data_IF_936947221806
#
_entry.id   IF_936947221806
#
_cell.length_a   1.000
_cell.length_b   1.000
_cell.length_c   1.000
_cell.angle_alpha   90.00
_cell.angle_beta   90.00
_cell.angle_gamma   90.00
#
_symmetry.space_group_name_H-M   'P 1'
#
loop_
_entity.id
_entity.type
_entity.pdbx_description
1 polymer ?
#
# COMPACT_ATOMS: atom_id res chain seq x y z
N UNK A 1 -11.06 22.80 4.39
CA UNK A 1 -11.07 21.31 5.06
C UNK A 1 -9.89 21.08 3.92
N UNK A 2 -9.10 19.75 5.28
CA UNK A 2 -8.18 18.95 3.83
C UNK A 2 -8.57 17.68 3.70
N UNK A 3 -8.43 17.56 2.35
CA UNK A 3 -8.91 16.34 1.90
C UNK A 3 -8.58 14.76 2.93
N UNK A 4 -9.37 14.03 2.76
CA UNK A 4 -9.02 13.01 3.42
C UNK A 4 -8.12 11.91 2.70
N UNK A 5 -8.05 11.81 1.57
CA UNK A 5 -7.76 10.81 0.86
C UNK A 5 -6.46 12.09 0.48
N UNK A 6 -4.88 11.32 0.01
CA UNK A 6 -3.96 11.90 -0.48
C UNK A 6 -3.49 11.06 -1.15
N UNK A 7 -2.99 11.19 -2.55
CA UNK A 7 -2.27 10.17 -3.42
C UNK A 7 -0.86 10.74 -3.32
N UNK A 8 0.02 10.13 -3.05
CA UNK A 8 1.41 10.18 -3.57
C UNK A 8 1.92 9.27 -4.83
N UNK A 9 2.51 10.01 -5.79
CA UNK A 9 2.83 9.58 -6.85
C UNK A 9 3.93 10.33 -7.25
N UNK A 10 4.75 9.07 -8.20
CA UNK A 10 6.21 9.36 -8.66
C UNK A 10 6.21 8.03 -10.03
N UNK A 11 7.33 8.53 -10.78
CA UNK A 11 7.63 7.06 -12.05
C UNK A 11 8.04 5.46 -11.22
N UNK A 12 8.71 4.97 -12.12
CA UNK A 12 8.55 3.63 -11.73
C UNK A 12 10.06 4.08 -11.35
N UNK A 13 10.69 3.13 -10.19
CA UNK A 13 12.42 3.06 -9.68
C UNK A 13 12.84 4.66 -9.19
N UNK A 14 11.86 5.10 -8.61
CA UNK A 14 12.42 7.02 -8.29
C UNK A 14 12.57 6.24 -6.52
N UNK A 15 12.63 5.27 -5.89
CA UNK A 15 12.72 5.41 -4.87
C UNK A 15 11.65 5.73 -3.15
N UNK A 16 10.15 5.96 -4.18
CA UNK A 16 8.55 6.25 -3.17
C UNK A 16 9.08 5.30 -1.91
N UNK A 17 9.27 3.88 -1.92
CA UNK A 17 9.48 3.55 -0.59
C UNK A 17 10.07 3.74 0.19
N UNK A 18 11.34 4.18 0.17
CA UNK A 18 12.51 4.89 0.96
C UNK A 18 12.37 6.05 1.03
N UNK A 19 11.61 7.04 0.44
CA UNK A 19 10.59 8.54 0.99
C UNK A 19 9.41 8.14 1.86
N UNK A 20 8.75 7.43 1.48
CA UNK A 20 7.74 6.66 2.43
C UNK A 20 8.50 6.34 3.43
N UNK A 21 9.16 5.18 3.81
CA UNK A 21 10.38 4.73 4.65
C UNK A 21 10.90 5.89 5.94
N UNK A 22 11.31 6.74 5.24
CA UNK A 22 12.12 8.10 5.85
C UNK A 22 10.42 9.31 6.49
N UNK A 23 9.61 9.08 5.57
CA UNK A 23 8.63 9.88 6.00
C UNK A 23 7.87 8.88 7.07
N UNK A 24 7.91 7.79 7.22
CA UNK A 24 7.61 7.13 8.70
C UNK A 24 8.57 6.97 9.46
N UNK A 25 9.65 7.38 9.28
CA UNK A 25 10.52 7.15 10.63
C UNK A 25 10.10 8.40 11.38
N UNK A 26 9.79 7.61 12.70
CA UNK A 26 9.70 8.91 14.32
C UNK A 26 8.30 9.51 14.18
N UNK A 27 7.20 9.11 13.08
CA UNK A 27 6.04 8.89 13.10
C UNK A 27 5.28 7.88 14.22
N UNK A 28 4.43 8.60 15.44
CA UNK A 28 3.42 7.52 15.73
C UNK A 28 2.26 7.53 15.44
N UNK A 29 1.91 6.58 15.80
CA UNK A 29 -0.05 6.52 15.32
C UNK A 29 0.15 6.49 13.60
N UNK A 30 0.78 5.21 12.65
CA UNK A 30 0.64 5.05 11.64
C UNK A 30 -0.30 3.85 11.68
N UNK A 31 -0.86 3.16 10.59
CA UNK A 31 -1.59 2.68 10.24
C UNK A 31 -1.14 2.23 8.48
N UNK A 32 -1.37 0.59 8.45
CA UNK A 32 -1.50 -0.07 7.11
C UNK A 32 -0.37 -0.24 6.79
N UNK A 33 0.35 -0.13 5.81
CA UNK A 33 1.45 -0.97 5.25
C UNK A 33 2.32 -0.31 4.05
N UNK A 34 3.48 -0.71 4.18
CA UNK A 34 4.59 -0.27 2.95
C UNK A 34 5.60 -2.45 2.16
N UNK A 35 5.41 -1.29 1.28
CA UNK A 35 6.06 -3.26 0.55
C UNK A 35 7.81 -2.52 0.47
N UNK A 36 8.82 -2.36 1.32
CA UNK A 36 9.58 -2.05 1.25
C UNK A 36 10.50 -3.41 0.28
N UNK A 37 11.67 -3.22 -0.81
CA UNK A 37 12.62 -3.79 -0.58
C UNK A 37 13.86 -3.95 0.01
N UNK A 38 14.18 -4.98 0.18
CA UNK A 38 15.10 -4.91 1.13
C UNK A 38 16.37 -5.91 0.82
N UNK A 39 17.47 -5.70 0.36
CA UNK A 39 18.47 -6.59 -0.10
C UNK A 39 17.80 -7.25 -1.60
N UNK A 40 16.79 -7.05 -2.29
CA UNK A 40 16.50 -7.54 -3.58
C UNK A 40 15.37 -7.95 -3.57
N UNK A 41 14.25 -8.07 -2.26
CA UNK A 41 13.41 -9.18 -1.88
C UNK A 41 12.60 -7.71 -1.42
N UNK A 42 11.13 -8.06 -1.62
CA UNK A 42 10.02 -7.10 -1.35
C UNK A 42 9.48 -7.96 0.19
N UNK A 43 9.70 -6.63 0.75
CA UNK A 43 9.08 -7.39 2.47
C UNK A 43 7.28 -6.81 2.50
N UNK A 44 6.65 -6.48 3.62
CA UNK A 44 5.59 -6.67 3.85
C UNK A 44 5.82 -5.83 5.37
N UNK A 45 5.77 -4.24 5.29
CA UNK A 45 6.24 -3.53 6.76
C UNK A 45 4.67 -3.19 6.86
N UNK A 46 4.02 -3.54 8.44
CA UNK A 46 3.28 -3.02 8.80
C UNK A 46 3.39 -2.00 9.83
N UNK A 47 2.20 -0.44 9.13
CA UNK A 47 3.29 0.54 9.89
C UNK A 47 2.92 0.63 11.09
N UNK A 48 2.20 -0.01 11.92
CA UNK A 48 1.22 0.26 13.22
C UNK A 48 2.26 -0.63 14.10
N UNK A 49 3.01 -1.10 14.05
CA UNK A 49 3.45 -2.24 15.14
C UNK A 49 4.84 -2.17 14.55
N UNK A 50 5.08 -2.06 13.23
CA UNK A 50 6.84 -2.30 12.57
C UNK A 50 7.44 -2.99 12.08
N UNK A 51 6.07 -4.58 12.01
CA UNK A 51 6.27 -5.89 12.13
C UNK A 51 6.73 -5.93 10.97
N UNK A 52 7.49 -6.60 10.30
CA UNK A 52 8.44 -7.08 9.35
C UNK A 52 8.10 -8.76 8.66
N UNK A 53 7.44 -8.76 7.45
CA UNK A 53 7.37 -10.31 6.65
C UNK A 53 7.66 -10.40 5.71
N UNK A 54 8.03 -11.28 5.58
CA UNK A 54 8.90 -11.92 3.56
C UNK A 54 7.52 -11.87 2.93
N UNK A 55 7.76 -11.34 1.88
CA UNK A 55 6.16 -10.92 0.75
C UNK A 55 6.81 -11.31 -0.36
N UNK A 56 7.64 -11.34 -0.82
CA UNK A 56 8.22 -12.45 -2.30
C UNK A 56 9.03 -13.59 -1.38
N UNK A 57 9.11 -14.72 -2.68
CA UNK A 57 9.24 -15.70 -2.07
C UNK A 57 10.88 -15.53 -2.64
N UNK A 58 11.98 -16.10 -2.59
CA UNK A 58 13.36 -16.53 -2.99
C UNK A 58 13.33 -17.49 -3.65
N UNK A 59 13.94 -17.75 -4.55
CA UNK A 59 13.80 -19.43 -5.48
C UNK A 59 14.19 -20.40 -4.57
N UNK A 60 15.24 -20.18 -3.84
CA UNK A 60 14.98 -21.96 -2.76
C UNK A 60 13.51 -21.56 -1.86
N UNK A 61 12.68 -20.82 -1.50
CA UNK A 61 11.31 -20.76 -1.44
C UNK A 61 10.49 -20.90 -2.15
N UNK A 62 10.22 -20.75 -3.04
CA UNK A 62 9.79 -21.01 -3.91
C UNK A 62 9.40 -22.68 -4.34
N UNK A 63 10.84 -23.09 -4.75
CA UNK A 63 11.09 -24.67 -4.92
C UNK A 63 10.51 -25.41 -3.50
N UNK A 64 9.82 -24.77 -2.12
CA UNK A 64 9.62 -25.61 -0.97
C UNK A 64 8.16 -24.87 -1.05
N UNK A 65 7.85 -23.67 -1.96
CA UNK A 65 6.05 -23.21 -1.61
C UNK A 65 5.73 -24.39 -1.92
N UNK A 66 4.22 -24.76 -1.32
CA UNK A 66 2.99 -25.28 -1.83
C UNK A 66 2.54 -24.32 -3.23
N UNK A 67 1.64 -24.83 -4.24
CA UNK A 67 0.81 -24.01 -5.33
C UNK A 67 0.35 -22.90 -4.97
N UNK A 68 -0.66 -23.25 -4.37
CA UNK A 68 -1.51 -22.96 -3.36
C UNK A 68 -1.22 -21.22 -2.60
N UNK A 69 -0.13 -21.67 -1.97
CA UNK A 69 0.76 -20.98 -1.12
C UNK A 69 1.26 -19.48 -1.81
N UNK A 70 1.24 -19.15 -3.44
CA UNK A 70 1.98 -18.66 -4.08
C UNK A 70 0.83 -17.96 -5.09
N UNK A 71 1.28 -16.64 -5.37
CA UNK A 71 0.86 -15.67 -6.23
C UNK A 71 1.86 -15.14 -7.27
N UNK A 72 1.77 -15.50 -8.41
CA UNK A 72 3.33 -14.64 -9.41
C UNK A 72 2.19 -14.09 -10.20
N UNK A 73 3.57 -12.70 -9.69
CA UNK A 73 3.53 -11.46 -10.64
C UNK A 73 3.87 -11.26 -11.50
N UNK A 74 4.27 -11.31 -12.81
CA UNK A 74 5.04 -10.90 -14.02
C UNK A 74 6.17 -12.05 -13.57
N UNK A 75 7.56 -11.74 -13.37
CA UNK A 75 8.37 -12.52 -13.06
C UNK A 75 8.90 -12.40 -11.55
N UNK A 76 8.11 -12.13 -10.79
CA UNK A 76 8.47 -12.28 -9.00
C UNK A 76 7.23 -13.55 -8.63
N UNK A 77 7.31 -13.80 -7.73
CA UNK A 77 6.23 -14.92 -6.75
C UNK A 77 6.32 -14.35 -5.60
N UNK A 78 4.91 -14.35 -5.14
CA UNK A 78 5.12 -13.83 -3.67
C UNK A 78 4.27 -15.09 -3.00
N UNK A 79 4.11 -14.74 -1.40
CA UNK A 79 3.41 -15.25 -0.80
C UNK A 79 1.86 -15.12 -0.32
N UNK A 80 1.03 -16.09 -1.10
CA UNK A 80 -0.60 -15.78 -0.83
C UNK A 80 -1.01 -15.47 0.62
N UNK A 81 -0.41 -16.37 1.54
CA UNK A 81 -0.67 -15.21 2.95
C UNK A 81 -0.15 -13.86 3.57
N UNK A 82 0.97 -13.53 2.60
CA UNK A 82 1.35 -12.17 3.07
C UNK A 82 0.07 -10.98 2.69
N UNK A 83 -0.03 -11.46 1.42
CA UNK A 83 -1.38 -10.56 0.58
C UNK A 83 -2.12 -10.78 1.29
N UNK A 84 -3.10 -12.11 2.27
CA UNK A 84 -4.70 -11.75 3.04
C UNK A 84 -3.89 -11.36 4.45
N UNK A 85 -3.02 -11.25 4.60
CA UNK A 85 -2.55 -10.42 6.03
C UNK A 85 -2.13 -9.09 5.80
N UNK A 86 -1.84 -8.28 4.32
CA UNK A 86 -1.93 -7.08 4.09
C UNK A 86 -3.31 -6.70 4.13
N UNK A 87 -3.94 -7.24 3.58
CA UNK A 87 -5.47 -7.04 3.32
C UNK A 87 -5.94 -6.87 4.61
N UNK A 88 -6.25 -7.90 5.50
CA UNK A 88 -6.64 -7.60 6.47
C UNK A 88 -5.91 -6.71 7.43
N UNK A 89 -4.86 -6.29 7.83
CA UNK A 89 -4.36 -5.39 7.94
C UNK A 89 -4.99 -3.91 8.10
N UNK A 90 -5.40 -4.00 6.47
CA UNK A 90 -5.61 -2.29 5.30
C UNK A 90 -7.06 -2.33 6.05
N UNK A 91 -7.74 -3.47 6.09
CA UNK A 91 -9.26 -3.36 6.58
C UNK A 91 -9.19 -3.07 8.15
N UNK A 92 -8.56 -3.96 9.00
CA UNK A 92 -8.26 -3.37 10.45
C UNK A 92 -7.99 -1.64 10.94
N UNK A 93 -7.02 -1.14 10.14
CA UNK A 93 -6.41 0.25 10.37
C UNK A 93 -7.14 0.86 9.80
N UNK A 94 -7.38 0.78 9.07
CA UNK A 94 -9.00 1.67 8.16
C UNK A 94 -10.05 2.10 9.34
N UNK A 95 -10.16 1.42 10.21
CA UNK A 95 -11.34 1.01 11.31
C UNK A 95 -10.68 2.17 12.42
N UNK A 96 -9.34 1.72 12.90
CA UNK A 96 -8.76 2.39 13.72
C UNK A 96 -8.67 4.11 13.87
N UNK A 97 -7.74 4.30 15.16
CA UNK A 97 -7.57 5.75 15.19
C UNK A 97 -6.10 6.07 14.74
N UNK A 98 -5.76 5.93 13.56
CA UNK A 98 -4.39 6.66 13.00
C UNK A 98 -4.35 7.70 12.22
N UNK A 99 -3.93 8.55 12.70
CA UNK A 99 -3.06 9.76 11.52
C UNK A 99 -3.30 9.40 10.19
N UNK A 100 -2.69 8.75 10.32
CA UNK A 100 -2.17 8.02 9.09
C UNK A 100 -2.73 6.68 8.18
N UNK A 101 -3.53 6.33 7.56
CA UNK A 101 -3.11 4.97 6.70
C UNK A 101 -2.77 5.06 5.20
N UNK A 102 -1.67 4.11 5.22
CA UNK A 102 -0.71 4.03 4.22
C UNK A 102 -1.41 2.64 3.24
N UNK A 103 -1.36 2.65 1.81
CA UNK A 103 -2.01 1.66 0.93
C UNK A 103 -0.72 1.54 0.15
N UNK A 104 0.51 0.91 0.27
CA UNK A 104 1.47 1.18 -0.82
C UNK A 104 1.23 0.30 -2.25
N UNK A 105 2.21 0.80 -3.33
CA UNK A 105 2.09 -0.30 -4.51
C UNK A 105 0.53 -0.25 -5.26
N UNK A 106 -0.46 0.72 -4.97
CA UNK A 106 -1.30 0.88 -5.67
C UNK A 106 -1.08 0.57 -7.53
N UNK A 107 -1.72 -0.47 -8.01
CA UNK A 107 -1.00 -0.66 -9.55
C UNK A 107 -1.88 -1.32 -10.66
N UNK A 108 -1.52 -2.52 -11.21
CA UNK A 108 -1.82 -3.17 -12.37
C UNK A 108 -2.95 -4.28 -11.58
N UNK A 109 -2.38 -4.53 -10.27
CA UNK A 109 -3.43 -6.19 -9.86
C UNK A 109 -4.51 -5.18 -9.20
N UNK A 110 -4.51 -3.81 -8.33
CA UNK A 110 -5.63 -3.53 -7.65
C UNK A 110 -6.55 -3.06 -8.95
N UNK A 111 -6.04 -2.38 -10.14
CA UNK A 111 -7.21 -2.42 -11.66
C UNK A 111 -7.83 -3.18 -11.72
N UNK A 112 -7.42 -4.27 -11.53
CA UNK A 112 -8.61 -6.06 -12.25
C UNK A 112 -9.09 -6.66 -10.79
N UNK A 113 -9.03 -6.28 -10.28
CA UNK A 113 -9.39 -6.84 -8.37
C UNK A 113 -8.49 -7.98 -7.85
N UNK A 114 -7.16 -7.85 -8.06
CA UNK A 114 -6.46 -8.60 -7.74
C UNK A 114 -5.13 -8.01 -6.60
N UNK A 115 -4.54 -8.70 -6.22
CA UNK A 115 -3.32 -8.26 -5.45
C UNK A 115 -4.26 -7.79 -3.59
N UNK A 116 -4.05 -6.68 -3.52
CA UNK A 116 -4.54 -5.53 -2.31
C UNK A 116 -6.48 -5.99 -2.53
N UNK A 117 -7.19 -6.06 -3.44
CA UNK A 117 -8.35 -6.12 -3.65
C UNK A 117 -9.15 -7.26 -3.14
N UNK A 118 -10.14 -7.05 -2.08
CA UNK A 118 -11.49 -6.41 -2.41
C UNK A 118 -10.72 -4.82 -1.27
N UNK A 119 -9.41 -5.59 -0.46
CA UNK A 119 -9.37 -4.63 1.12
C UNK A 119 -9.29 -2.71 0.56
N UNK A 120 -8.55 -2.45 -1.04
CA UNK A 120 -8.11 -1.18 -1.23
C UNK A 120 -9.63 -0.74 -1.33
N UNK A 121 -10.16 -1.02 -2.14
CA UNK A 121 -11.74 -0.63 -2.40
C UNK A 121 -12.72 0.03 -1.31
N UNK A 122 -12.75 -1.27 -0.07
CA UNK A 122 -13.08 -1.15 0.99
C UNK A 122 -12.58 0.21 1.97
N UNK A 123 -11.62 0.38 2.23
CA UNK A 123 -10.76 1.37 2.81
C UNK A 123 -11.06 2.67 2.22
N UNK A 124 -10.56 2.54 0.88
CA UNK A 124 -11.13 3.75 -0.04
C UNK A 124 -12.64 4.19 0.32
N UNK A 125 -13.43 3.38 -0.22
CA UNK A 125 -15.22 4.05 0.48
C UNK A 125 -15.01 4.21 1.81
N UNK A 126 -14.65 3.85 2.87
CA UNK A 126 -14.37 3.69 4.18
C UNK A 126 -14.03 5.56 4.73
N UNK A 127 -13.23 5.66 3.92
CA UNK A 127 -12.67 7.13 4.16
C UNK A 127 -13.54 8.31 2.99
N UNK A 128 -13.78 7.87 2.21
CA UNK A 128 -15.01 8.57 1.48
C UNK A 128 -16.22 8.94 1.95
N UNK A 129 -16.69 7.95 2.50
CA UNK A 129 -17.90 7.91 3.58
C UNK A 129 -17.58 8.61 5.04
N UNK A 130 -16.67 9.39 4.81
CA UNK A 130 -16.44 10.27 6.32
C UNK A 130 -16.21 9.14 7.37
N UNK A 131 -16.36 8.32 7.32
CA UNK A 131 -15.82 7.23 8.89
C UNK A 131 -14.42 6.83 9.36
N UNK A 132 -13.33 7.04 8.33
CA UNK A 132 -11.85 6.97 8.41
C UNK A 132 -11.41 8.12 9.60
N UNK A 133 -10.83 7.50 10.45
CA UNK A 133 -9.79 8.36 11.16
C UNK A 133 -8.82 9.37 10.71
N UNK A 134 -8.35 10.02 10.87
CA UNK A 134 -6.93 11.04 10.77
C UNK A 134 -7.09 10.93 8.59
N UNK A 135 -5.87 10.38 7.66
CA UNK A 135 -6.07 10.67 6.56
C UNK A 135 -5.51 8.81 5.75
N UNK A 136 -6.03 8.81 4.73
CA UNK A 136 -5.31 7.52 3.92
C UNK A 136 -4.72 8.38 2.78
N UNK A 137 -3.54 7.84 2.82
CA UNK A 137 -2.42 7.76 1.47
C UNK A 137 -2.36 6.42 0.74
N UNK A 138 -2.76 7.15 -0.54
CA UNK A 138 -2.42 5.89 -1.23
C UNK A 138 -1.16 5.75 -2.27
N UNK A 139 -0.53 5.49 -2.45
CA UNK A 139 0.88 5.31 -3.46
C UNK A 139 0.65 4.47 -4.57
N UNK A 140 0.70 5.53 -5.52
CA UNK A 140 0.28 5.19 -7.16
C UNK A 140 1.25 5.07 -7.53
N UNK A 141 1.37 4.67 -8.73
CA UNK A 141 2.47 4.73 -10.09
C UNK A 141 1.77 5.93 -11.14
N UNK A 142 2.51 6.79 -11.60
CA UNK A 142 2.28 7.91 -12.14
C UNK A 142 1.32 7.77 -13.44
N UNK A 143 1.94 6.71 -14.03
CA UNK A 143 1.20 6.20 -15.00
C UNK A 143 -0.03 5.85 -15.24
N UNK A 144 -0.35 5.16 -13.51
CA UNK A 144 -1.72 4.67 -13.40
C UNK A 144 -2.50 5.76 -12.53
N UNK A 145 -1.70 6.77 -12.23
CA UNK A 145 -3.00 7.79 -11.62
C UNK A 145 -4.33 8.07 -12.39
N UNK A 146 -4.50 8.17 -13.56
CA UNK A 146 -6.06 7.91 -14.20
C UNK A 146 -6.79 7.35 -14.17
N UNK A 147 -6.31 5.64 -14.24
CA UNK A 147 -6.86 4.48 -13.63
C UNK A 147 -7.36 4.22 -12.51
N UNK A 148 -6.57 4.85 -11.68
CA UNK A 148 -6.91 4.35 -10.03
C UNK A 148 -8.02 5.08 -9.93
N UNK A 149 -7.54 6.78 -10.02
CA UNK A 149 -8.73 7.46 -9.67
C UNK A 149 -10.14 7.33 -9.88
N UNK A 150 -10.04 6.55 -11.76
CA UNK A 150 -11.01 6.41 -12.23
C UNK A 150 -11.94 4.99 -11.38
N UNK A 151 -10.68 3.66 -11.31
CA UNK A 151 -11.33 2.49 -10.58
C UNK A 151 -12.17 2.97 -9.37
N UNK A 152 -11.48 3.69 -8.73
CA UNK A 152 -11.94 3.81 -7.19
C UNK A 152 -12.71 4.92 -6.59
N UNK A 153 -13.31 5.67 -7.85
CA UNK A 153 -13.98 6.81 -7.90
C UNK A 153 -13.94 7.82 -6.96
N UNK A 154 -12.09 8.48 -7.00
CA UNK A 154 -11.91 9.38 -6.27
C UNK A 154 -11.81 10.56 -6.96
N UNK A 155 -12.45 11.05 -6.72
CA UNK A 155 -12.72 12.63 -6.84
C UNK A 155 -12.02 14.04 -6.27
N UNK A 156 -11.91 13.43 -4.86
CA UNK A 156 -11.68 14.53 -3.88
C UNK A 156 -10.31 14.23 -3.44
N UNK A 157 -8.91 14.60 -3.40
CA UNK A 157 -7.77 14.17 -3.09
C UNK A 157 -6.65 15.69 -3.25
N UNK A 158 -5.83 15.24 -2.13
CA UNK A 158 -4.35 15.56 -2.34
C UNK A 158 -3.25 15.17 -2.72
N UNK A 159 -2.76 15.92 -3.78
CA UNK A 159 -1.60 15.20 -4.85
C UNK A 159 0.17 15.19 -3.79
N UNK A 160 0.43 14.11 -3.52
CA UNK A 160 2.12 14.47 -3.18
C UNK A 160 3.04 13.78 -4.31
N UNK A 161 3.76 14.88 -4.42
CA UNK A 161 4.85 14.18 -5.49
C UNK A 161 5.85 13.79 -5.26
N UNK A 162 6.82 12.82 -5.91
CA UNK A 162 8.13 13.07 -5.96
C UNK A 162 9.06 14.23 -5.51
N UNK A 163 10.03 14.47 -4.35
CA UNK A 163 10.24 16.10 -4.43
C UNK A 163 9.79 17.00 -3.85
N UNK A 164 8.15 16.73 -3.56
CA UNK A 164 7.65 17.96 -3.13
C UNK A 164 7.97 17.19 -1.38
N UNK A 165 7.05 18.20 -0.79
CA UNK A 165 7.23 18.35 0.65
C UNK A 165 6.11 17.37 0.90
N UNK A 166 6.47 16.21 1.78
CA UNK A 166 5.35 14.84 2.57
C UNK A 166 4.74 15.72 3.59
N UNK A 167 3.34 15.06 3.54
CA UNK A 167 2.57 16.04 4.77
C UNK A 167 2.92 15.56 5.92
N UNK A 168 2.28 16.03 7.11
CA UNK A 168 2.88 16.00 8.16
C UNK A 168 2.21 15.24 8.84
#
# INVERSE_FOLDING_TARGET
>A
MQNKVVIFTAPVKTGKTEVLMEWARGRANLGGILAPDLDGQRHLLKLRDRSLQAFQLSEEALAKAPAEGVVSICKFNFRAETFADARKTLLEDSQGRFDWVVVDEIGKLELKGEGLEPAVSAVVDWYHSGHGHGRLMLVVREEKLPQVLEYFNITDYDTVRMGGPMPD
#
